data_IF_824090266384
#
_entry.id   IF_824090266384
#
_cell.length_a   1.000
_cell.length_b   1.000
_cell.length_c   1.000
_cell.angle_alpha   90.00
_cell.angle_beta   90.00
_cell.angle_gamma   90.00
#
_symmetry.space_group_name_H-M   'P 1'
#
loop_
_entity.id
_entity.type
_entity.pdbx_description
1 polymer ?
#
# COMPACT_ATOMS: atom_id res chain seq x y z
N UNK A 1 14.38 9.33 10.22
CA UNK A 1 13.96 7.03 10.30
C UNK A 1 12.52 7.02 9.90
N UNK A 2 12.50 5.63 9.04
CA UNK A 2 11.72 5.64 7.95
C UNK A 2 10.28 5.24 9.17
N UNK A 3 10.43 4.47 10.52
CA UNK A 3 9.88 3.97 11.12
C UNK A 3 8.90 4.90 12.30
N UNK A 4 9.16 6.21 11.87
CA UNK A 4 7.89 7.11 12.21
C UNK A 4 6.85 7.43 11.39
N UNK A 5 6.57 7.20 10.04
CA UNK A 5 5.85 7.76 9.38
C UNK A 5 4.87 6.27 9.04
N UNK A 6 5.39 5.11 9.70
CA UNK A 6 4.27 4.22 9.39
C UNK A 6 2.97 4.11 9.72
N UNK A 7 2.49 4.40 10.58
CA UNK A 7 1.30 4.17 11.28
C UNK A 7 0.22 5.59 9.96
N UNK A 8 0.90 6.54 10.23
CA UNK A 8 0.01 7.41 9.26
C UNK A 8 0.22 7.30 7.69
N UNK A 9 1.07 6.18 6.91
CA UNK A 9 0.73 5.67 5.89
C UNK A 9 -0.37 4.57 5.76
N UNK A 10 -0.20 3.57 6.52
CA UNK A 10 -1.36 2.74 6.82
C UNK A 10 -3.22 3.37 6.87
N UNK A 11 -3.16 4.26 7.50
CA UNK A 11 -4.43 4.94 7.94
C UNK A 11 -4.65 5.75 6.26
N UNK A 12 -3.20 6.25 5.93
CA UNK A 12 -4.47 6.56 4.43
C UNK A 12 -4.54 5.86 3.27
N UNK A 13 -3.64 4.22 3.31
CA UNK A 13 -4.35 3.47 2.99
C UNK A 13 -5.70 3.07 2.72
N UNK A 14 -5.71 3.06 3.86
CA UNK A 14 -7.45 2.51 4.04
C UNK A 14 -8.04 3.63 4.13
N UNK A 15 -7.65 5.32 4.26
CA UNK A 15 -9.06 5.87 4.59
C UNK A 15 -8.96 6.95 2.96
N UNK A 16 -8.17 6.84 2.33
CA UNK A 16 -7.62 7.55 0.97
C UNK A 16 -7.75 6.81 -0.15
N UNK A 17 -6.87 5.67 0.23
CA UNK A 17 -7.21 4.64 -1.35
C UNK A 17 -8.27 3.40 -1.06
N UNK A 18 -8.44 3.13 0.18
CA UNK A 18 -9.60 2.45 -0.03
C UNK A 18 -9.01 1.01 0.55
N UNK A 19 -7.92 0.70 1.08
CA UNK A 19 -7.04 -0.17 1.38
C UNK A 19 -7.54 -1.29 2.58
N UNK A 20 -8.24 -2.67 2.08
CA UNK A 20 -9.14 -3.38 2.96
C UNK A 20 -8.14 -4.38 4.10
N UNK A 21 -7.60 -4.03 5.27
CA UNK A 21 -6.97 -4.76 6.23
C UNK A 21 -7.69 -5.20 6.91
N UNK A 22 -7.09 -6.63 6.95
CA UNK A 22 -8.26 -7.51 8.59
C UNK A 22 -8.21 -7.19 9.70
N UNK A 23 -9.10 -6.62 10.75
CA UNK A 23 -9.63 -6.38 11.45
C UNK A 23 -10.07 -7.63 12.37
N UNK A 24 -9.57 -7.38 13.92
CA UNK A 24 -9.97 -8.64 15.12
C UNK A 24 -11.37 -8.10 15.39
N UNK A 25 -12.34 -8.99 16.34
CA UNK A 25 -12.96 -9.22 17.48
C UNK A 25 -13.21 -7.44 17.97
N UNK A 26 -12.30 -7.02 18.21
CA UNK A 26 -12.19 -5.56 19.08
C UNK A 26 -12.64 -4.85 18.03
N UNK A 27 -12.64 -5.17 16.58
CA UNK A 27 -12.60 -3.51 15.75
C UNK A 27 -11.59 -2.76 15.54
N UNK A 28 -9.99 -3.44 16.27
CA UNK A 28 -9.02 -3.01 15.55
C UNK A 28 -8.18 -4.14 14.87
N UNK A 29 -7.06 -3.22 13.79
CA UNK A 29 -6.49 -3.87 12.73
C UNK A 29 -5.75 -4.96 13.64
N UNK A 30 -5.69 -6.33 12.83
CA UNK A 30 -5.38 -7.81 13.23
C UNK A 30 -4.05 -7.47 12.65
N UNK A 31 -3.41 -7.47 14.04
CA UNK A 31 -1.73 -7.52 13.98
C UNK A 31 -1.34 -8.67 13.90
N UNK A 32 -0.39 -8.93 12.94
CA UNK A 32 0.82 -9.94 12.69
C UNK A 32 2.00 -9.92 13.70
N UNK A 33 2.80 -10.79 13.99
CA UNK A 33 3.90 -11.04 14.58
C UNK A 33 4.79 -11.63 13.51
N UNK A 34 5.59 -10.98 12.66
CA UNK A 34 6.49 -11.49 11.64
C UNK A 34 8.12 -11.73 12.12
N UNK A 35 8.97 -12.36 11.29
CA UNK A 35 10.67 -12.46 12.11
C UNK A 35 11.32 -11.08 11.92
N UNK A 36 11.85 -11.04 13.54
CA UNK A 36 12.49 -10.11 13.79
C UNK A 36 11.44 -9.04 14.49
N UNK A 37 10.17 -9.21 14.49
CA UNK A 37 9.65 -7.99 15.14
C UNK A 37 9.70 -8.85 17.07
N UNK A 38 9.50 -7.85 17.83
CA UNK A 38 9.52 -8.42 18.93
C UNK A 38 7.86 -8.19 19.62
N UNK A 39 7.12 -7.17 18.69
CA UNK A 39 5.46 -6.97 19.00
C UNK A 39 5.37 -7.20 17.82
N UNK A 40 3.69 -7.34 17.73
CA UNK A 40 2.95 -7.67 17.19
C UNK A 40 2.29 -6.55 16.15
N UNK A 41 2.84 -6.17 15.07
CA UNK A 41 2.61 -4.68 14.23
C UNK A 41 2.46 -4.51 12.88
N UNK A 42 2.27 -5.99 12.00
CA UNK A 42 2.31 -5.86 10.81
C UNK A 42 0.83 -6.32 10.61
N UNK A 43 0.15 -5.38 9.86
CA UNK A 43 -0.93 -5.35 8.64
C UNK A 43 -1.13 -6.26 7.50
N UNK A 44 -1.97 -6.76 7.84
CA UNK A 44 -2.09 -7.76 6.62
C UNK A 44 -3.72 -8.04 5.88
N UNK A 45 -3.98 -8.40 4.57
CA UNK A 45 -5.38 -8.57 4.30
C UNK A 45 -5.06 -10.11 3.82
N UNK A 46 -6.06 -11.21 4.61
CA UNK A 46 -5.53 -12.31 4.63
C UNK A 46 -4.00 -12.72 4.46
N UNK A 47 -3.85 -13.72 2.84
CA UNK A 47 -2.53 -13.94 2.63
C UNK A 47 -2.14 -12.80 1.05
N UNK A 48 -3.09 -12.21 0.96
CA UNK A 48 -2.73 -11.29 -0.29
C UNK A 48 -2.44 -9.85 0.16
N UNK A 49 -2.04 -9.19 0.96
CA UNK A 49 -1.27 -7.84 1.30
C UNK A 49 -1.21 -7.32 0.12
N UNK A 50 -0.08 -7.42 -0.62
CA UNK A 50 0.43 -6.92 -1.68
C UNK A 50 -0.53 -6.52 -3.11
N UNK A 51 -1.12 -7.33 -3.01
CA UNK A 51 -2.23 -7.45 -4.12
C UNK A 51 -3.45 -6.33 -3.69
N UNK A 52 -3.92 -6.15 -2.45
CA UNK A 52 -4.59 -5.61 -1.72
C UNK A 52 -4.41 -4.06 -1.64
N UNK A 53 -2.90 -3.87 -1.48
CA UNK A 53 -2.09 -2.46 -2.13
C UNK A 53 -2.21 -2.23 -3.03
N UNK A 54 -1.90 -3.01 -3.57
CA UNK A 54 -1.78 -2.66 -5.48
C UNK A 54 -3.15 -2.52 -5.99
N UNK A 55 -4.29 -2.74 -5.82
CA UNK A 55 -5.64 -2.87 -5.90
C UNK A 55 -6.49 -1.38 -5.80
N UNK A 56 -6.05 -0.77 -4.82
CA UNK A 56 -6.23 0.29 -4.03
C UNK A 56 -5.63 1.59 -4.92
N UNK A 57 -4.40 1.24 -4.61
CA UNK A 57 -3.66 2.46 -5.44
C UNK A 57 -3.73 2.75 -7.16
N UNK A 58 -3.86 1.56 -7.52
CA UNK A 58 -4.28 1.17 -8.85
C UNK A 58 -6.19 1.82 -8.93
N UNK A 59 -6.76 1.56 -8.64
CA UNK A 59 -7.83 2.36 -8.48
C UNK A 59 -8.00 3.81 -8.27
N UNK A 60 -6.81 4.28 -7.63
CA UNK A 60 -6.47 6.11 -6.94
C UNK A 60 -5.96 6.79 -8.09
N UNK A 61 -5.07 6.15 -9.31
CA UNK A 61 -4.63 6.15 -10.19
C UNK A 61 -5.75 5.94 -11.44
N UNK A 62 -6.08 5.07 -12.01
CA UNK A 62 -7.37 5.09 -12.48
C UNK A 62 -8.59 6.11 -12.93
N UNK A 63 -8.83 6.36 -11.05
CA UNK A 63 -9.54 7.97 -10.94
C UNK A 63 -9.05 9.25 -10.81
N UNK A 64 -7.24 9.39 -11.38
CA UNK A 64 -7.42 10.89 -11.23
C UNK A 64 -6.65 11.19 -13.15
N UNK A 65 -7.67 12.01 -13.40
CA UNK A 65 -7.88 12.40 -14.90
C UNK A 65 -6.66 13.09 -15.17
N UNK A 66 -5.68 13.52 -14.14
CA UNK A 66 -4.01 14.23 -14.71
C UNK A 66 -3.30 13.06 -14.69
N UNK A 67 -3.37 11.82 -14.29
CA UNK A 67 -2.54 10.95 -14.33
C UNK A 67 -3.12 10.19 -16.04
N UNK A 68 -1.43 9.64 -16.21
CA UNK A 68 -1.94 8.62 -17.96
C UNK A 68 -1.09 7.71 -17.76
N UNK A 69 -1.71 6.24 -17.57
CA UNK A 69 -1.14 4.95 -17.64
C UNK A 69 -0.62 4.07 -18.87
N UNK A 70 0.52 3.81 -18.92
CA UNK A 70 0.84 3.72 -20.10
C UNK A 70 1.63 2.10 -20.15
N UNK A 71 0.29 1.35 -19.90
CA UNK A 71 0.39 -0.32 -19.71
C UNK A 71 0.86 -0.65 -21.05
N UNK A 72 2.05 -1.85 -20.62
CA UNK A 72 3.14 -2.88 -21.74
C UNK A 72 3.89 -1.60 -22.19
N UNK A 73 4.40 -0.40 -21.76
CA UNK A 73 5.46 0.08 -22.50
C UNK A 73 6.83 -0.08 -21.33
N UNK A 74 7.56 -0.37 -22.41
CA UNK A 74 9.00 -0.94 -21.53
C UNK A 74 9.87 0.60 -21.84
N UNK A 75 10.57 0.71 -20.38
CA UNK A 75 11.40 2.02 -20.62
C UNK A 75 12.87 1.71 -20.74
N UNK A 76 13.53 2.10 -21.58
CA UNK A 76 14.68 1.87 -22.66
C UNK A 76 15.96 2.39 -22.00
N UNK A 77 15.61 3.82 -21.95
CA UNK A 77 17.01 4.88 -21.67
C UNK A 77 16.33 5.94 -20.83
N UNK A 78 16.85 7.05 -20.30
CA UNK A 78 17.05 8.03 -19.84
C UNK A 78 17.03 9.35 -20.71
N UNK A 79 16.41 10.25 -21.15
CA UNK A 79 17.05 11.44 -22.24
C UNK A 79 17.64 12.64 -21.40
N UNK A 80 18.51 12.46 -21.19
CA UNK A 80 20.08 13.20 -19.91
C UNK A 80 20.19 14.39 -20.50
N UNK A 81 19.88 14.83 -21.81
CA UNK A 81 20.30 15.74 -22.17
C UNK A 81 19.51 16.20 -23.59
N UNK A 82 18.90 17.67 -23.79
CA UNK A 82 17.58 18.29 -24.64
C UNK A 82 18.88 18.77 -25.96
#
# INVERSE_FOLDING_TARGET
VVCTEGPDRVKELINEFGASFDYGEDGNLHLAREGGHSHRRIVHAADMTGREIERALLKAVDNDPRIFMFEHHFAIDLLTSQ
#
